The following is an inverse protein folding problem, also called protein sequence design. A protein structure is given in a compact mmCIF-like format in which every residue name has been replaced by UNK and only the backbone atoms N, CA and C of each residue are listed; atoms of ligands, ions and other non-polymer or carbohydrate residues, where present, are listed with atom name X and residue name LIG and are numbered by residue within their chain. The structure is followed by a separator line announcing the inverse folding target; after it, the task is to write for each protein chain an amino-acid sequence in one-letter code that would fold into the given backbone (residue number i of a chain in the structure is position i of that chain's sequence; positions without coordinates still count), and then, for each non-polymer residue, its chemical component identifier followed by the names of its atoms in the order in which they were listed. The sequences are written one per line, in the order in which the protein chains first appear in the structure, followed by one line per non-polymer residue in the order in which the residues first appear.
data_IF_589524478370
#
_entry.id   IF_589524478370
#
_cell.length_a   1.000
_cell.length_b   1.000
_cell.length_c   1.000
_cell.angle_alpha   90.00
_cell.angle_beta   90.00
_cell.angle_gamma   90.00
#
_symmetry.space_group_name_H-M   'P 1'
#
loop_
_entity.id
_entity.type
_entity.pdbx_description
1 polymer ?
#
# COMPACT_ATOMS: atom_id res chain seq x y z
N UNK A 1 -24.75 -17.45 22.82
CA UNK A 1 -25.43 -16.85 21.79
C UNK A 1 -25.14 -15.51 21.06
N UNK A 2 -25.18 -14.71 22.50
CA UNK A 2 -24.68 -12.86 22.54
C UNK A 2 -23.59 -12.59 22.26
N UNK A 3 -22.51 -13.22 23.08
CA UNK A 3 -21.07 -13.26 22.56
C UNK A 3 -20.66 -13.45 21.40
N UNK A 4 -20.93 -14.60 20.68
CA UNK A 4 -20.93 -14.64 19.07
C UNK A 4 -21.33 -13.82 18.14
N UNK A 5 -22.32 -12.92 18.19
CA UNK A 5 -23.13 -12.36 18.03
C UNK A 5 -21.80 -10.85 18.29
N UNK A 6 -21.31 -10.23 19.29
CA UNK A 6 -20.72 -9.32 19.98
C UNK A 6 -19.29 -9.18 19.19
N UNK A 7 -18.70 -10.37 19.50
CA UNK A 7 -17.23 -10.92 18.46
C UNK A 7 -17.23 -10.42 16.89
N UNK A 8 -18.40 -10.88 16.47
CA UNK A 8 -18.68 -10.59 14.79
C UNK A 8 -18.77 -8.92 14.71
N UNK A 9 -19.24 -8.77 15.59
CA UNK A 9 -19.86 -7.33 15.23
C UNK A 9 -18.70 -6.47 15.29
N UNK A 10 -17.90 -6.64 16.60
CA UNK A 10 -16.46 -5.94 16.83
C UNK A 10 -15.75 -6.16 15.98
N UNK A 11 -15.21 -7.56 15.36
CA UNK A 11 -14.27 -7.95 13.69
C UNK A 11 -15.05 -6.67 13.16
N UNK A 12 -15.91 -6.76 12.78
CA UNK A 12 -16.57 -6.10 11.38
C UNK A 12 -16.49 -4.31 11.82
N UNK A 13 -17.18 -3.93 12.61
CA UNK A 13 -16.59 -2.13 12.99
C UNK A 13 -15.04 -2.32 13.08
N UNK A 14 -13.60 -2.99 13.36
CA UNK A 14 -12.52 -2.80 13.24
C UNK A 14 -11.83 -2.97 11.80
N UNK A 15 -12.27 -3.89 11.13
CA UNK A 15 -11.98 -3.93 9.89
C UNK A 15 -12.54 -3.27 8.70
N UNK A 16 -13.92 -2.70 8.91
CA UNK A 16 -14.74 -1.58 7.54
C UNK A 16 -13.98 -0.37 7.65
N UNK A 17 -13.57 -0.08 9.10
CA UNK A 17 -13.06 1.34 9.09
C UNK A 17 -11.44 1.50 8.19
N UNK A 18 -10.72 0.56 8.44
CA UNK A 18 -9.37 0.13 7.76
C UNK A 18 -9.66 0.24 6.07
N UNK A 19 -10.61 -0.43 5.46
CA UNK A 19 -11.21 -0.50 4.38
C UNK A 19 -11.70 0.92 3.80
N UNK A 20 -12.39 1.49 4.61
CA UNK A 20 -12.46 2.84 3.82
C UNK A 20 -11.73 3.96 3.49
N UNK A 21 -10.50 3.76 4.38
CA UNK A 21 -9.22 4.93 4.31
C UNK A 21 -8.70 4.55 2.52
N UNK A 22 -8.83 3.15 2.46
CA UNK A 22 -8.19 2.48 0.87
C UNK A 22 -8.51 3.05 -0.45
N UNK A 23 -9.67 3.92 -0.38
CA UNK A 23 -10.53 4.61 -0.97
C UNK A 23 -9.94 5.89 -2.06
N UNK A 24 -8.75 5.88 -1.60
CA UNK A 24 -7.86 6.90 -2.84
C UNK A 24 -7.69 6.96 -3.88
N UNK A 25 -8.20 7.74 -4.41
CA UNK A 25 -8.45 7.73 -5.92
C UNK A 25 -7.71 7.02 -6.49
N UNK A 26 -7.49 5.85 -7.38
CA UNK A 26 -6.73 4.99 -8.47
C UNK A 26 -7.55 5.50 -9.75
N UNK A 27 -7.45 7.07 -10.50
CA UNK A 27 -7.35 6.63 -11.53
C UNK A 27 -6.51 6.15 -12.39
N UNK A 28 -6.32 5.17 -12.84
CA UNK A 28 -6.41 4.32 -13.78
C UNK A 28 -6.59 5.30 -15.21
N UNK A 29 -6.05 6.38 -15.41
CA UNK A 29 -6.26 6.60 -16.67
C UNK A 29 -5.93 5.48 -17.99
N UNK A 30 -6.20 5.68 -18.81
CA UNK A 30 -5.66 4.70 -20.38
C UNK A 30 -5.14 5.79 -20.63
N UNK A 31 -3.93 4.97 -21.10
CA UNK A 31 -2.69 5.42 -21.58
C UNK A 31 -3.79 5.71 -23.21
N UNK A 32 -3.41 7.18 -23.51
CA UNK A 32 -3.36 7.42 -24.84
C UNK A 32 -1.99 7.19 -25.44
N UNK A 33 -1.38 6.17 -25.97
CA UNK A 33 -0.16 6.12 -27.00
C UNK A 33 -0.19 7.30 -27.47
N UNK A 34 1.26 8.05 -27.84
CA UNK A 34 1.38 8.75 -29.22
C UNK A 34 0.78 10.59 -29.11
N UNK A 35 1.73 11.24 -27.92
CA UNK A 35 2.21 12.88 -28.70
C UNK A 35 3.89 12.15 -28.63
N UNK A 36 4.42 12.21 -30.21
CA UNK A 36 5.71 12.47 -30.22
C UNK A 36 6.26 13.99 -30.02
N UNK A 37 6.38 14.10 -29.23
CA UNK A 37 7.09 15.66 -28.73
C UNK A 37 8.21 15.67 -28.64
N UNK A 38 8.80 15.97 -29.79
CA UNK A 38 9.68 16.46 -30.23
C UNK A 38 11.37 16.56 -29.57
N UNK A 39 12.30 15.34 -30.14
CA UNK A 39 12.92 14.72 -29.31
C UNK A 39 14.07 15.90 -29.57
N UNK A 40 13.99 16.29 -28.43
CA UNK A 40 15.05 17.21 -27.69
C UNK A 40 15.71 15.91 -26.85
N UNK A 41 16.67 14.68 -27.63
CA UNK A 41 17.61 13.65 -26.91
C UNK A 41 17.74 14.44 -25.51
N UNK A 42 17.95 13.76 -24.62
CA UNK A 42 17.94 13.86 -22.81
C UNK A 42 19.50 13.54 -22.80
N UNK A 43 20.54 14.12 -22.20
CA UNK A 43 21.92 13.80 -22.04
C UNK A 43 22.02 12.23 -21.46
N UNK A 44 21.01 12.00 -19.87
CA UNK A 44 20.87 10.98 -19.72
C UNK A 44 20.76 9.58 -20.46
N UNK A 45 20.45 10.21 -22.06
CA UNK A 45 20.46 8.75 -22.89
C UNK A 45 21.14 8.56 -23.51
N UNK A 46 22.19 9.34 -23.60
CA UNK A 46 23.24 8.94 -24.62
C UNK A 46 24.86 8.89 -24.03
N UNK A 47 24.45 9.35 -22.56
CA UNK A 47 25.55 9.58 -21.60
C UNK A 47 25.44 8.96 -20.00
N UNK A 48 26.95 8.42 -19.71
CA UNK A 48 26.48 8.28 -18.57
C UNK A 48 26.30 9.54 -17.86
N UNK A 49 25.49 9.51 -16.49
CA UNK A 49 25.08 10.18 -15.21
C UNK A 49 25.18 9.79 -14.13
N UNK A 50 25.64 10.31 -13.29
CA UNK A 50 25.25 10.47 -11.96
C UNK A 50 24.18 11.33 -11.04
N UNK A 51 23.64 10.32 -9.95
CA UNK A 51 22.51 10.92 -9.19
C UNK A 51 22.96 12.28 -8.31
N UNK A 52 22.31 13.14 -8.42
CA UNK A 52 23.10 14.45 -7.13
C UNK A 52 22.19 14.69 -6.85
N UNK A 53 20.85 13.87 -6.63
CA UNK A 53 19.75 14.25 -5.66
C UNK A 53 18.75 13.03 -5.72
N UNK A 54 18.60 12.39 -4.33
CA UNK A 54 17.73 10.97 -4.62
C UNK A 54 16.47 11.42 -5.03
N UNK A 55 15.75 10.18 -5.56
CA UNK A 55 14.05 10.82 -5.85
C UNK A 55 13.04 11.35 -4.74
N UNK A 56 12.98 12.83 -5.34
CA UNK A 56 11.84 13.44 -4.35
C UNK A 56 10.36 13.66 -4.50
N UNK A 57 9.51 13.92 -3.69
CA UNK A 57 7.95 14.55 -4.26
C UNK A 57 8.72 15.90 -4.78
N UNK A 58 8.15 15.84 -6.09
CA UNK A 58 8.01 17.27 -6.61
C UNK A 58 7.08 18.09 -5.28
N UNK A 59 7.32 19.31 -5.77
CA UNK A 59 6.72 20.55 -4.99
C UNK A 59 5.18 21.17 -5.57
N UNK A 60 4.45 21.43 -4.95
CA UNK A 60 2.91 21.95 -5.47
C UNK A 60 3.42 22.39 -7.36
N UNK A 61 4.25 23.86 -7.40
CA UNK A 61 4.74 24.39 -8.15
C UNK A 61 5.84 24.06 -8.70
N UNK A 62 6.27 23.02 -8.84
CA UNK A 62 6.95 22.33 -9.91
C UNK A 62 6.44 20.88 -10.45
N UNK A 63 5.39 20.37 -10.06
CA UNK A 63 4.57 19.48 -10.02
C UNK A 63 3.67 20.43 -11.38
N UNK A 64 3.09 21.62 -11.24
CA UNK A 64 2.41 22.54 -12.59
C UNK A 64 3.37 22.73 -13.64
N UNK A 65 4.97 23.44 -13.27
CA UNK A 65 5.30 23.59 -14.01
C UNK A 65 6.49 22.94 -15.16
N UNK A 66 6.96 21.99 -14.17
CA UNK A 66 7.95 20.91 -14.40
C UNK A 66 6.99 19.72 -15.67
N UNK A 67 7.49 19.26 -16.71
CA UNK A 67 7.00 18.23 -17.50
C UNK A 67 7.67 16.91 -16.24
N UNK A 68 8.63 16.92 -16.25
CA UNK A 68 9.45 15.74 -15.27
C UNK A 68 8.21 15.33 -14.28
N UNK A 69 8.12 16.40 -13.60
CA UNK A 69 6.66 15.79 -12.35
C UNK A 69 5.57 15.39 -12.95
N UNK A 70 4.91 15.81 -13.90
CA UNK A 70 4.00 15.84 -14.22
C UNK A 70 3.43 14.22 -14.66
N UNK A 71 4.31 12.81 -14.46
CA UNK A 71 4.14 11.59 -14.82
C UNK A 71 4.00 10.63 -13.54
N UNK A 72 4.55 11.08 -12.62
CA UNK A 72 5.08 10.55 -11.40
C UNK A 72 4.35 11.40 -10.08
N UNK A 73 5.21 12.43 -10.42
CA UNK A 73 5.01 13.22 -9.09
C UNK A 73 6.57 13.72 -8.06
N UNK A 74 7.39 12.84 -9.22
CA UNK A 74 8.93 12.35 -8.22
C UNK A 74 9.35 12.97 -9.23
N UNK A 75 11.00 13.34 -8.53
CA UNK A 75 11.88 13.86 -9.85
C UNK A 75 13.47 13.53 -8.96
N UNK A 76 14.41 13.46 -9.40
CA UNK A 76 15.67 13.38 -9.08
C UNK A 76 16.34 14.45 -9.91
N UNK A 77 17.68 14.66 -8.98
CA UNK A 77 18.67 15.57 -9.79
C UNK A 77 19.87 14.77 -10.66
N UNK A 78 20.19 14.53 -11.93
CA UNK A 78 21.31 13.77 -12.72
C UNK A 78 22.33 15.07 -13.50
N UNK A 79 23.31 14.60 -12.91
CA UNK A 79 24.87 15.40 -13.91
C UNK A 79 25.38 14.41 -14.94
N UNK A 80 25.05 15.02 -16.03
CA UNK A 80 25.17 14.21 -17.41
C UNK A 80 27.51 14.11 -17.50
N UNK A 81 27.94 13.03 -17.01
CA UNK A 81 29.34 13.07 -17.45
C UNK A 81 29.85 13.62 -18.10
N UNK A 82 30.11 13.39 -19.40
CA UNK A 82 30.34 13.89 -20.64
C UNK A 82 29.85 15.24 -20.93
N UNK A 83 28.80 15.70 -20.88
CA UNK A 83 28.33 17.39 -21.51
C UNK A 83 28.84 18.17 -20.11
N UNK A 84 28.89 17.53 -18.60
CA UNK A 84 28.50 18.10 -17.21
C UNK A 84 27.40 19.24 -16.93
N UNK A 85 25.87 18.41 -17.75
CA UNK A 85 25.13 19.13 -17.81
C UNK A 85 24.14 18.96 -16.56
N UNK A 86 23.51 19.54 -15.80
CA UNK A 86 22.63 19.34 -14.97
C UNK A 86 21.00 19.55 -15.39
N UNK A 87 20.48 17.98 -15.65
CA UNK A 87 19.02 17.82 -15.61
C UNK A 87 18.36 16.96 -15.13
N UNK A 88 16.89 16.75 -14.88
CA UNK A 88 16.09 16.72 -13.61
C UNK A 88 14.93 15.51 -15.19
N UNK A 89 15.10 14.47 -14.13
CA UNK A 89 14.44 13.22 -15.08
C UNK A 89 13.29 12.92 -13.76
N UNK A 90 12.05 12.44 -14.33
CA UNK A 90 11.03 11.56 -13.51
C UNK A 90 11.57 10.21 -13.22
N UNK A 91 11.68 9.89 -12.18
CA UNK A 91 11.96 8.91 -11.59
C UNK A 91 10.42 8.07 -10.61
N UNK A 92 10.95 6.88 -10.46
CA UNK A 92 10.03 5.66 -9.52
C UNK A 92 10.61 6.30 -8.25
N UNK A 93 10.34 6.21 -6.98
CA UNK A 93 10.88 6.41 -5.71
C UNK A 93 10.60 4.61 -5.16
N UNK A 94 11.41 4.08 -5.29
CA UNK A 94 11.59 2.83 -4.24
C UNK A 94 11.50 2.60 -2.66
N UNK A 95 11.61 4.22 -2.57
CA UNK A 95 11.72 3.79 -0.90
C UNK A 95 10.07 4.28 -0.31
N UNK A 96 9.40 4.92 -1.47
CA UNK A 96 8.02 5.31 -0.95
C UNK A 96 7.32 3.82 -1.17
N UNK A 97 7.61 3.13 -2.04
CA UNK A 97 7.12 1.94 -2.16
C UNK A 97 7.67 0.65 -0.90
N UNK A 98 8.30 1.19 -0.36
CA UNK A 98 8.54 0.46 0.89
C UNK A 98 7.73 0.93 2.45
N UNK A 99 7.66 2.03 2.30
CA UNK A 99 6.47 2.87 3.27
C UNK A 99 5.49 2.20 3.02
N UNK A 100 4.68 1.82 2.48
CA UNK A 100 3.53 1.26 1.92
C UNK A 100 3.43 0.35 1.89
N UNK A 101 4.30 -1.13 1.57
CA UNK A 101 4.62 -2.42 2.14
C UNK A 101 4.75 -2.59 3.58
N UNK A 102 5.38 -1.73 3.95
CA UNK A 102 5.40 -1.93 5.89
C UNK A 102 4.33 -1.71 6.33
N UNK A 103 3.53 -0.83 5.83
CA UNK A 103 1.89 -0.60 6.35
C UNK A 103 1.00 -1.58 5.84
N UNK A 104 1.10 -2.00 4.76
CA UNK A 104 0.39 -3.11 4.19
C UNK A 104 0.68 -4.63 5.24
N UNK A 105 1.83 -4.57 5.29
CA UNK A 105 2.08 -5.71 5.55
C UNK A 105 2.04 -5.92 7.20
N UNK A 106 1.88 -4.95 8.03
CA UNK A 106 1.15 -4.64 9.33
C UNK A 106 -0.08 -4.86 9.56
N UNK A 107 -0.92 -4.11 8.32
CA UNK A 107 -2.27 -4.45 8.60
C UNK A 107 -2.86 -5.92 8.42
N UNK A 108 -2.03 -6.49 7.40
CA UNK A 108 -1.94 -8.25 6.92
C UNK A 108 -1.75 -9.09 8.46
N UNK A 109 -0.66 -8.41 9.12
CA UNK A 109 -0.51 -9.30 10.34
C UNK A 109 -1.08 -9.13 11.34
N UNK A 110 -1.78 -7.82 11.75
CA UNK A 110 -2.63 -7.84 12.37
C UNK A 110 -3.90 -8.28 12.01
N UNK A 111 -4.63 -8.27 10.77
CA UNK A 111 -6.19 -8.68 10.94
C UNK A 111 -5.75 -10.62 10.97
N UNK A 112 -4.46 -11.18 10.62
CA UNK A 112 -4.20 -12.54 10.51
C UNK A 112 -4.75 -12.90 12.16
N UNK A 113 -3.59 -12.39 13.07
CA UNK A 113 -3.90 -12.33 14.63
C UNK A 113 -5.42 -12.53 15.08
N UNK A 114 -6.48 -11.55 14.76
CA UNK A 114 -7.49 -10.64 15.51
C UNK A 114 -8.19 -12.29 14.38
N UNK A 115 -8.23 -12.99 13.53
CA UNK A 115 -8.69 -13.81 12.62
C UNK A 115 -8.39 -15.28 14.01
N UNK A 116 -7.32 -15.46 13.84
CA UNK A 116 -6.81 -16.42 14.66
C UNK A 116 -7.30 -16.41 16.59
N UNK A 117 -7.45 -15.37 16.98
CA UNK A 117 -8.40 -15.12 18.32
C UNK A 117 -9.71 -15.77 18.20
N UNK A 118 -10.12 -14.87 17.10
CA UNK A 118 -11.81 -15.27 16.56
C UNK A 118 -12.06 -16.66 16.55
N UNK A 119 -11.12 -17.25 15.55
CA UNK A 119 -11.56 -19.36 15.84
C UNK A 119 -11.17 -19.69 16.83
N UNK A 120 -10.09 -19.65 17.74
CA UNK A 120 -10.01 -19.83 19.18
C UNK A 120 -11.05 -19.70 19.88
N UNK A 121 -12.07 -18.30 19.76
CA UNK A 121 -13.01 -17.88 20.93
C UNK A 121 -13.82 -19.14 20.55
N UNK A 122 -14.52 -19.19 19.33
CA UNK A 122 -15.22 -19.77 18.63
C UNK A 122 -14.91 -21.50 18.84
N UNK A 123 -14.16 -21.99 18.52
CA UNK A 123 -13.45 -23.10 18.83
C UNK A 123 -14.11 -23.49 20.40
N UNK A 124 -13.68 -22.43 21.19
CA UNK A 124 -13.44 -22.80 23.01
C UNK A 124 -15.56 -22.97 23.27
N UNK A 125 -16.18 -22.06 22.60
CA UNK A 125 -17.27 -22.24 22.97
C UNK A 125 -17.81 -23.26 22.61
N UNK A 126 -17.48 -23.91 21.33
CA UNK A 126 -17.71 -25.06 20.87
C UNK A 126 -17.88 -26.23 21.58
N UNK A 127 -16.06 -26.09 22.49
CA UNK A 127 -16.03 -27.51 23.14
C UNK A 127 -16.96 -27.19 24.51
N UNK A 128 -16.94 -25.99 24.87
CA UNK A 128 -17.84 -25.71 26.45
C UNK A 128 -19.22 -26.66 25.81
N UNK A 129 -20.01 -26.16 25.07
CA UNK A 129 -21.02 -26.96 24.77
C UNK A 129 -21.57 -28.50 24.15
N UNK A 130 -20.00 -28.67 23.88
CA UNK A 130 -20.26 -30.43 23.49
C UNK A 130 -20.12 -30.75 25.29
N UNK A 131 -18.85 -30.26 25.99
CA UNK A 131 -18.68 -30.83 27.69
C UNK A 131 -20.34 -30.82 28.28
N UNK A 132 -21.22 -29.74 28.05
CA UNK A 132 -22.05 -29.58 28.82
C UNK A 132 -23.34 -30.95 27.77
N UNK A 133 -23.17 -30.97 26.60
CA UNK A 133 -24.06 -31.98 26.00
C UNK A 133 -23.50 -33.42 26.92
N UNK A 134 -22.51 -33.91 26.59
CA UNK A 134 -21.89 -35.22 27.34
C UNK A 134 -22.31 -35.32 28.97
N UNK A 135 -22.40 -34.41 29.52
CA UNK A 135 -22.37 -34.23 30.98
C UNK A 135 -23.54 -34.36 31.37
N UNK A 136 -24.71 -33.91 30.77
CA UNK A 136 -25.92 -34.49 30.58
C UNK A 136 -26.23 -35.76 30.46
N UNK A 137 -25.38 -36.39 29.33
CA UNK A 137 -25.89 -37.73 29.31
C UNK A 137 -25.27 -38.69 30.14
N UNK A 138 -24.47 -38.20 31.30
CA UNK A 138 -23.69 -39.11 32.12
C UNK A 138 -24.74 -39.07 33.70
N UNK A 139 -25.19 -37.55 33.62
CA UNK A 139 -25.96 -37.73 34.90
C UNK A 139 -27.87 -37.78 34.68
N UNK A 140 -28.01 -38.30 33.17
CA UNK A 140 -29.41 -38.73 32.73
C UNK A 140 -29.61 -39.99 32.78
N UNK A 141 -28.62 -41.09 33.41
CA UNK A 141 -28.12 -42.59 33.23
C UNK A 141 -28.42 -43.15 35.06
#
# INVERSE_FOLDING_TARGET
MSDSRMFSILTLLLVVPASLSVHGANSGEEYPTTEISTTSIHCWQEEEFSILTECTRCSPFQAKSWAPCARTGFIEKINCAKSNKVEYKSCRSSRMDESLFWRFEGIMMCLTVVLVLVVIARQRTLDHLASEKVRRQILSI
#
